data_IF_239570519141
#
_entry.id   IF_239570519141
#
_cell.length_a   1.000
_cell.length_b   1.000
_cell.length_c   1.000
_cell.angle_alpha   90.00
_cell.angle_beta   90.00
_cell.angle_gamma   90.00
#
_symmetry.space_group_name_H-M   'P 1'
#
loop_
_entity.id
_entity.type
_entity.pdbx_description
1 polymer ?
#
# COMPACT_ATOMS: atom_id res chain seq x y z
N UNK A 1 17.96 -4.22 26.86
CA UNK A 1 17.73 -5.03 27.72
C UNK A 1 15.85 -5.13 27.16
N UNK A 2 16.00 -6.30 27.39
CA UNK A 2 14.03 -6.45 27.74
C UNK A 2 13.50 -5.95 28.91
N UNK A 3 12.66 -6.42 29.48
CA UNK A 3 11.42 -5.85 30.70
C UNK A 3 12.21 -6.84 31.44
N UNK A 4 12.38 -7.45 31.44
CA UNK A 4 13.14 -8.52 32.52
C UNK A 4 14.26 -8.32 32.93
N UNK A 5 15.33 -8.03 31.77
CA UNK A 5 17.00 -7.33 32.21
C UNK A 5 16.79 -5.74 32.68
N UNK A 6 15.81 -5.35 32.65
CA UNK A 6 15.56 -3.92 33.02
C UNK A 6 14.87 -3.93 34.04
N UNK A 7 14.17 -5.10 35.03
CA UNK A 7 13.80 -5.22 35.89
C UNK A 7 14.93 -5.48 36.32
N UNK A 8 16.01 -6.42 36.53
CA UNK A 8 16.62 -6.87 36.97
C UNK A 8 17.83 -6.07 37.49
N UNK A 9 18.38 -5.04 36.40
CA UNK A 9 19.06 -3.40 36.94
C UNK A 9 18.70 -2.44 36.68
N UNK A 10 17.58 -2.28 37.06
CA UNK A 10 16.77 -1.53 37.69
C UNK A 10 17.01 -1.24 39.09
N UNK A 11 16.35 -2.81 39.30
CA UNK A 11 15.36 -3.41 40.53
C UNK A 11 14.24 -2.55 41.21
N UNK A 12 13.91 -2.59 39.94
CA UNK A 12 12.08 -1.98 39.90
C UNK A 12 11.40 -3.25 39.34
N UNK A 13 9.96 -3.42 40.11
CA UNK A 13 9.81 -4.77 39.10
C UNK A 13 8.34 -3.78 38.73
N UNK A 14 8.63 -3.76 37.18
CA UNK A 14 7.68 -3.37 36.00
C UNK A 14 5.99 -4.34 36.19
N UNK A 15 5.21 -3.39 36.68
CA UNK A 15 3.73 -3.89 36.49
C UNK A 15 3.06 -3.03 35.66
N UNK A 16 3.67 -1.72 34.83
CA UNK A 16 2.33 -0.82 34.64
C UNK A 16 3.22 0.31 34.01
N UNK A 17 3.25 1.30 33.34
CA UNK A 17 3.57 2.73 32.22
C UNK A 17 4.63 3.26 33.64
N UNK A 18 3.70 3.16 34.73
CA UNK A 18 4.48 4.27 35.59
C UNK A 18 5.91 3.58 35.83
N UNK A 19 5.79 2.37 36.36
CA UNK A 19 7.00 1.22 37.07
C UNK A 19 7.55 1.03 36.03
N UNK A 20 7.37 0.94 34.56
CA UNK A 20 8.29 0.97 33.56
C UNK A 20 8.89 2.34 33.21
N UNK A 21 8.37 3.58 32.92
CA UNK A 21 9.11 4.76 33.14
C UNK A 21 10.05 5.05 34.09
N UNK A 22 10.11 4.71 35.67
CA UNK A 22 10.75 5.29 37.14
C UNK A 22 12.01 4.00 36.49
N UNK A 23 12.17 2.63 35.39
CA UNK A 23 12.60 1.99 35.89
C UNK A 23 13.70 2.25 34.58
N UNK A 24 12.96 3.13 33.54
CA UNK A 24 14.27 3.23 32.20
C UNK A 24 14.57 4.48 33.06
N UNK A 25 14.30 5.66 33.28
CA UNK A 25 14.91 6.70 34.17
C UNK A 25 15.80 6.66 34.72
N UNK A 26 15.80 5.30 35.95
CA UNK A 26 16.90 5.01 36.65
C UNK A 26 18.09 4.47 36.07
N UNK A 27 17.78 3.61 34.48
CA UNK A 27 18.51 2.89 33.96
C UNK A 27 19.34 4.14 33.10
N UNK A 28 18.35 5.14 32.74
CA UNK A 28 19.82 6.14 32.14
C UNK A 28 20.56 7.25 33.15
N UNK A 29 19.98 6.95 34.15
CA UNK A 29 21.20 7.60 35.29
C UNK A 29 21.95 7.23 35.29
N UNK A 30 21.58 5.79 35.91
CA UNK A 30 22.79 4.51 36.12
C UNK A 30 23.87 4.28 35.36
N UNK A 31 23.40 4.30 34.25
CA UNK A 31 24.52 4.26 33.08
C UNK A 31 25.00 5.41 32.43
N UNK A 32 24.18 6.55 32.46
CA UNK A 32 24.73 7.56 32.19
C UNK A 32 24.57 7.68 30.49
N UNK A 33 23.89 7.21 30.31
CA UNK A 33 22.67 7.00 28.93
C UNK A 33 22.17 8.67 28.17
N UNK A 34 22.59 9.00 26.81
CA UNK A 34 21.54 9.76 26.24
C UNK A 34 20.45 9.52 26.32
N UNK A 35 19.89 8.42 25.98
CA UNK A 35 18.66 8.15 25.14
C UNK A 35 18.69 6.08 26.15
N UNK A 36 17.82 6.26 27.19
CA UNK A 36 17.45 4.87 27.31
C UNK A 36 16.17 4.41 26.74
N UNK A 37 16.31 2.98 26.36
CA UNK A 37 15.11 1.99 25.40
C UNK A 37 15.00 0.55 26.33
N UNK A 38 14.28 0.16 26.25
CA UNK A 38 13.16 -1.22 26.84
C UNK A 38 12.60 -1.90 26.20
N UNK A 39 12.87 -3.11 25.20
CA UNK A 39 12.17 -4.13 24.51
C UNK A 39 10.78 -4.59 25.20
N UNK A 40 9.57 -4.30 25.04
CA UNK A 40 8.63 -4.96 25.59
C UNK A 40 8.13 -6.26 24.84
N UNK A 41 8.61 -6.58 23.77
CA UNK A 41 7.62 -7.66 23.38
C UNK A 41 6.92 -7.57 21.96
N UNK A 42 5.89 -8.19 22.36
CA UNK A 42 4.71 -7.58 21.28
C UNK A 42 3.74 -6.26 21.38
N UNK A 43 4.32 -5.66 22.77
CA UNK A 43 3.98 -3.90 22.95
C UNK A 43 5.22 -3.14 22.63
N UNK A 44 6.14 -3.52 21.84
CA UNK A 44 7.08 -2.83 21.05
C UNK A 44 8.17 -2.45 22.01
N UNK A 45 8.75 -0.78 21.60
CA UNK A 45 9.85 -0.39 22.34
C UNK A 45 9.94 0.50 23.41
N UNK A 46 9.60 0.69 24.53
CA UNK A 46 9.76 2.11 25.02
C UNK A 46 11.34 2.57 25.21
N UNK A 47 10.78 4.04 25.17
CA UNK A 47 12.13 5.29 24.89
C UNK A 47 11.87 6.12 25.65
N UNK A 48 13.07 6.97 26.29
CA UNK A 48 13.02 7.72 26.89
C UNK A 48 14.60 8.53 26.70
N UNK A 49 14.10 10.01 26.17
CA UNK A 49 15.28 10.87 25.86
C UNK A 49 15.06 12.44 26.59
N UNK A 50 14.33 12.34 28.15
CA UNK A 50 13.79 13.27 28.35
C UNK A 50 11.96 13.61 28.08
N UNK A 51 11.45 12.76 27.03
CA UNK A 51 9.88 12.68 26.66
C UNK A 51 10.11 10.76 26.81
N UNK A 52 9.16 10.49 27.51
CA UNK A 52 8.79 9.10 27.28
C UNK A 52 7.62 8.39 26.16
N UNK A 53 7.88 7.76 25.38
CA UNK A 53 6.90 7.13 24.84
C UNK A 53 7.66 5.72 24.34
N UNK A 54 6.16 4.90 23.89
CA UNK A 54 6.04 3.93 23.41
C UNK A 54 5.62 3.54 22.05
N UNK A 55 6.86 2.78 21.24
CA UNK A 55 6.67 2.51 19.64
C UNK A 55 5.69 1.07 19.75
N UNK A 56 4.92 1.14 19.29
CA UNK A 56 4.44 -0.37 19.55
C UNK A 56 4.80 -1.29 18.02
N UNK A 57 4.83 -2.39 18.35
CA UNK A 57 5.10 -3.33 16.86
C UNK A 57 4.00 -3.59 16.05
N UNK A 58 3.84 -3.88 15.34
CA UNK A 58 2.73 -4.44 13.97
C UNK A 58 2.81 -5.76 13.42
N UNK A 59 3.85 -6.62 14.30
CA UNK A 59 4.46 -8.07 13.93
C UNK A 59 2.88 -8.74 13.28
N UNK A 60 2.42 -8.97 12.36
CA UNK A 60 1.17 -10.39 12.17
C UNK A 60 1.41 -10.96 12.43
N UNK A 61 2.33 -12.16 11.98
CA UNK A 61 2.39 -13.11 12.56
C UNK A 61 3.79 -13.37 13.23
N UNK A 62 3.65 -14.09 14.50
CA UNK A 62 4.78 -14.69 14.89
C UNK A 62 5.21 -15.99 14.83
N UNK A 63 6.09 -16.58 14.31
CA UNK A 63 6.34 -18.13 14.11
C UNK A 63 7.41 -18.19 15.76
N UNK A 64 8.73 -17.40 15.81
CA UNK A 64 9.55 -17.73 16.08
C UNK A 64 10.41 -16.18 16.43
N UNK A 65 10.69 -16.22 17.66
CA UNK A 65 11.13 -14.71 18.33
C UNK A 65 12.34 -15.08 18.83
N UNK A 66 12.99 -15.72 18.50
CA UNK A 66 14.79 -16.03 18.40
C UNK A 66 15.44 -14.84 17.78
N UNK A 67 16.44 -14.39 17.97
CA UNK A 67 17.09 -13.02 17.52
C UNK A 67 16.48 -12.00 17.26
N UNK A 68 15.25 -12.02 17.61
CA UNK A 68 14.35 -10.29 17.75
C UNK A 68 14.91 -9.22 18.22
N UNK A 69 15.30 -9.47 19.33
CA UNK A 69 16.51 -9.05 20.47
C UNK A 69 17.55 -8.33 19.81
N UNK A 70 18.35 -9.20 19.25
CA UNK A 70 19.06 -9.02 18.61
C UNK A 70 19.24 -8.19 17.13
N UNK A 71 18.52 -8.31 16.28
CA UNK A 71 17.68 -7.52 15.20
C UNK A 71 17.45 -6.22 15.39
N UNK A 72 16.72 -5.83 16.43
CA UNK A 72 16.45 -4.89 17.00
C UNK A 72 17.82 -3.78 17.10
N UNK A 73 18.68 -4.32 17.93
CA UNK A 73 20.34 -3.74 18.47
C UNK A 73 20.60 -3.45 17.43
N UNK A 74 21.23 -4.40 16.16
CA UNK A 74 21.76 -4.00 15.32
C UNK A 74 20.82 -3.15 14.36
N UNK A 75 19.74 -3.24 13.93
CA UNK A 75 19.26 -2.15 12.99
C UNK A 75 19.40 -0.89 13.79
N UNK A 76 18.83 -1.06 14.98
CA UNK A 76 18.70 0.39 15.92
C UNK A 76 20.22 1.17 15.28
N UNK A 77 21.28 0.36 16.19
CA UNK A 77 22.62 0.98 15.73
C UNK A 77 23.32 1.68 14.37
N UNK A 78 22.55 0.47 13.31
CA UNK A 78 22.62 1.06 12.08
C UNK A 78 22.21 2.18 11.46
N UNK A 79 20.67 2.42 11.75
CA UNK A 79 19.77 3.53 11.86
C UNK A 79 20.20 4.84 12.36
N UNK A 80 21.04 4.89 13.64
CA UNK A 80 21.87 5.88 13.49
C UNK A 80 22.84 6.24 13.89
N UNK A 81 23.53 5.05 13.56
CA UNK A 81 24.80 5.55 12.29
C UNK A 81 24.84 6.12 11.09
N UNK A 82 23.31 5.84 10.47
CA UNK A 82 23.01 6.22 9.11
C UNK A 82 22.47 8.17 9.52
N UNK A 83 22.69 8.02 10.53
CA UNK A 83 21.68 9.42 11.64
C UNK A 83 20.64 9.75 11.26
N UNK A 84 19.59 8.96 11.35
CA UNK A 84 18.13 8.72 12.00
C UNK A 84 18.12 9.65 13.54
N UNK A 85 17.34 10.09 13.48
CA UNK A 85 16.55 10.37 14.83
C UNK A 85 16.04 9.11 15.35
N UNK A 86 15.72 9.03 17.13
CA UNK A 86 15.47 8.00 17.52
C UNK A 86 14.11 7.53 17.51
N UNK A 87 13.28 8.26 17.45
CA UNK A 87 11.76 7.47 17.08
C UNK A 87 11.74 7.04 15.24
N UNK A 88 12.46 7.20 14.31
CA UNK A 88 12.69 6.90 13.62
C UNK A 88 13.48 5.79 13.34
N UNK A 89 14.54 5.59 14.13
CA UNK A 89 14.96 4.51 14.02
C UNK A 89 14.75 3.59 14.69
N UNK A 90 13.96 3.45 15.81
CA UNK A 90 13.16 2.34 16.35
C UNK A 90 11.67 2.03 15.74
N UNK A 91 11.43 2.72 14.81
CA UNK A 91 10.57 2.36 14.18
C UNK A 91 11.05 1.29 12.81
N UNK A 92 12.16 2.09 12.47
CA UNK A 92 13.03 1.00 11.40
C UNK A 92 13.23 -0.41 12.42
N UNK A 93 13.83 -0.33 13.45
CA UNK A 93 14.11 -1.64 14.39
C UNK A 93 13.01 -2.09 14.42
N UNK A 94 11.67 -1.89 14.76
CA UNK A 94 10.57 -2.44 15.07
C UNK A 94 9.90 -3.33 13.45
N UNK A 95 10.09 -3.02 12.30
CA UNK A 95 9.61 -3.53 11.50
C UNK A 95 10.87 -4.71 10.84
N UNK A 96 12.31 -4.61 11.02
CA UNK A 96 13.00 -5.03 10.94
C UNK A 96 12.98 -6.73 11.50
N UNK A 97 12.85 -6.11 13.21
CA UNK A 97 12.26 -7.61 14.17
C UNK A 97 10.59 -8.29 13.79
N UNK A 98 10.18 -7.18 12.91
CA UNK A 98 8.74 -8.23 12.72
C UNK A 98 9.00 -8.84 11.22
N UNK A 99 9.96 -8.96 10.05
CA UNK A 99 10.35 -9.78 9.58
C UNK A 99 11.15 -10.72 9.87
N UNK A 100 11.66 -10.66 10.68
CA UNK A 100 12.40 -11.80 11.68
C UNK A 100 11.84 -12.50 12.25
N UNK A 101 10.38 -11.96 12.96
CA UNK A 101 9.59 -13.10 14.24
C UNK A 101 8.95 -13.92 13.38
N UNK A 102 8.64 -13.06 12.30
CA UNK A 102 7.85 -14.09 10.56
C UNK A 102 8.56 -15.25 10.10
N UNK A 103 10.39 -15.97 10.08
CA UNK A 103 11.33 -16.65 9.79
C UNK A 103 10.93 -17.73 10.83
N UNK A 104 11.12 -18.82 10.59
CA UNK A 104 11.44 -20.13 11.50
C UNK A 104 13.02 -20.48 12.01
N UNK A 105 13.56 -19.99 13.28
CA UNK A 105 14.52 -20.09 13.39
C UNK A 105 15.80 -18.81 13.76
N UNK A 106 16.87 -18.55 13.93
CA UNK A 106 17.66 -17.60 13.47
C UNK A 106 17.90 -17.11 11.62
N UNK A 107 17.07 -15.92 12.13
CA UNK A 107 17.00 -15.17 10.61
C UNK A 107 17.54 -13.96 10.55
N UNK A 108 18.04 -13.53 9.03
CA UNK A 108 18.34 -11.83 9.33
C UNK A 108 16.95 -11.42 8.20
N UNK A 109 17.17 -9.85 8.47
CA UNK A 109 15.86 -9.31 7.88
C UNK A 109 17.06 -8.24 6.66
N UNK A 110 16.63 -8.52 5.36
CA UNK A 110 17.26 -7.64 4.31
C UNK A 110 16.42 -6.40 4.06
N UNK A 111 17.10 -5.22 3.86
CA UNK A 111 16.15 -3.98 3.45
C UNK A 111 15.40 -4.06 2.25
N UNK A 112 15.01 -4.90 1.18
CA UNK A 112 13.91 -5.19 0.58
C UNK A 112 12.68 -5.92 1.64
N UNK A 113 13.13 -6.68 2.18
CA UNK A 113 12.27 -7.52 3.14
C UNK A 113 11.88 -6.75 3.90
N UNK A 114 12.17 -5.52 4.60
CA UNK A 114 11.87 -4.49 5.39
C UNK A 114 10.54 -3.74 5.23
N UNK A 115 11.17 -2.96 3.45
CA UNK A 115 10.41 -2.51 2.67
C UNK A 115 8.90 -3.24 2.22
N UNK A 116 9.17 -4.23 1.92
CA UNK A 116 7.93 -5.17 1.58
C UNK A 116 6.86 -5.16 2.34
N UNK A 117 7.58 -5.42 3.84
CA UNK A 117 6.81 -5.44 5.25
C UNK A 117 6.09 -4.64 5.62
N UNK A 118 6.74 -3.17 5.35
CA UNK A 118 6.35 -1.86 5.91
C UNK A 118 5.35 -1.75 5.05
N UNK A 119 5.31 -1.44 3.66
CA UNK A 119 4.54 -1.84 2.58
C UNK A 119 3.11 -2.64 2.87
N UNK A 120 3.48 -3.85 3.78
CA UNK A 120 2.29 -4.93 3.83
C UNK A 120 1.30 -4.49 5.12
N UNK A 121 1.95 -4.01 5.67
CA UNK A 121 1.57 -3.29 6.88
C UNK A 121 0.89 -2.52 7.21
N UNK A 122 1.57 -0.92 6.53
CA UNK A 122 1.22 0.29 6.23
C UNK A 122 -0.47 0.17 5.39
N UNK A 123 -0.58 -0.56 4.14
CA UNK A 123 -1.29 -0.69 3.10
C UNK A 123 -2.46 -1.09 3.57
N UNK A 124 -3.65 -0.83 2.96
CA UNK A 124 -4.94 -1.81 3.12
C UNK A 124 -5.11 -2.53 2.60
N UNK A 125 -5.73 -3.67 2.54
CA UNK A 125 -6.12 -4.78 1.88
C UNK A 125 -6.29 -4.40 -0.07
N UNK A 126 -6.87 -3.47 -0.11
CA UNK A 126 -7.09 -2.62 -1.27
C UNK A 126 -6.03 -2.14 -2.12
N UNK A 127 -5.48 -1.62 -0.94
CA UNK A 127 -4.13 -0.66 -1.38
C UNK A 127 -3.14 -1.99 -1.95
N UNK A 128 -3.02 -2.77 -2.11
CA UNK A 128 -2.28 -3.51 -2.43
C UNK A 128 -1.97 -4.04 -3.85
N UNK A 129 -3.78 -3.75 -4.24
CA UNK A 129 -4.28 -3.86 -5.69
C UNK A 129 -3.37 -2.39 -6.41
N UNK A 130 -3.22 -1.55 -5.85
CA UNK A 130 -2.70 -0.14 -6.36
C UNK A 130 -1.24 -0.16 -6.45
N UNK A 131 -1.06 0.48 -7.85
CA UNK A 131 0.41 0.00 -8.57
C UNK A 131 1.14 0.87 -9.17
N UNK A 132 2.29 1.59 -9.10
CA UNK A 132 2.58 2.70 -9.82
C UNK A 132 3.18 1.80 -11.07
N UNK A 133 3.69 2.35 -12.17
CA UNK A 133 4.06 2.57 -13.49
C UNK A 133 5.49 1.82 -12.99
N UNK A 134 6.56 1.27 -12.21
CA UNK A 134 7.10 1.00 -12.09
C UNK A 134 6.56 -0.76 -11.59
N UNK A 135 5.95 -0.61 -10.30
CA UNK A 135 5.93 -1.75 -9.85
C UNK A 135 4.98 -2.98 -11.18
N UNK A 136 4.20 -2.29 -11.97
CA UNK A 136 3.21 -3.17 -12.38
C UNK A 136 3.80 -3.94 -13.63
N UNK A 137 5.20 -3.05 -14.30
CA UNK A 137 5.73 -4.23 -15.45
C UNK A 137 6.13 -5.23 -14.86
N UNK A 138 7.29 -5.42 -13.92
CA UNK A 138 7.86 -6.99 -13.62
C UNK A 138 6.63 -7.76 -13.13
N UNK A 139 5.96 -7.05 -12.47
CA UNK A 139 4.50 -7.93 -12.38
C UNK A 139 3.59 -8.87 -13.51
N UNK A 140 3.58 -7.89 -14.58
CA UNK A 140 3.34 -8.38 -16.16
C UNK A 140 3.82 -9.56 -16.47
N UNK A 141 5.26 -9.15 -16.58
CA UNK A 141 5.98 -10.02 -16.95
C UNK A 141 6.08 -11.52 -16.20
N UNK A 142 5.62 -11.43 -15.06
CA UNK A 142 5.32 -13.03 -14.38
C UNK A 142 3.87 -13.32 -14.59
N UNK A 143 3.31 -12.81 -14.55
CA UNK A 143 1.75 -13.18 -15.04
C UNK A 143 1.77 -13.19 -16.23
N UNK A 144 2.30 -12.53 -17.51
CA UNK A 144 2.77 -13.91 -18.64
C UNK A 144 3.44 -15.11 -18.60
N UNK A 145 4.41 -14.91 -18.07
CA UNK A 145 5.10 -16.49 -17.88
C UNK A 145 4.31 -17.53 -17.13
N UNK A 146 3.72 -17.08 -16.73
CA UNK A 146 2.54 -18.06 -16.05
C UNK A 146 1.33 -18.02 -16.79
N UNK A 147 1.13 -17.68 -18.42
CA UNK A 147 0.08 -18.03 -19.06
C UNK A 147 -0.98 -17.18 -18.14
N UNK A 148 -1.01 -15.78 -17.67
CA UNK A 148 -2.28 -15.58 -17.64
C UNK A 148 -2.86 -14.42 -18.62
N UNK A 149 -3.79 -14.63 -18.46
CA UNK A 149 -4.20 -13.40 -20.06
C UNK A 149 -5.48 -12.27 -19.25
N UNK A 150 -4.12 -11.14 -19.16
CA UNK A 150 -4.03 -9.98 -19.15
C UNK A 150 -5.23 -8.83 -19.86
N UNK A 151 -6.18 -9.04 -19.40
CA UNK A 151 -7.25 -7.96 -19.73
C UNK A 151 -7.12 -6.57 -19.43
N UNK A 152 -6.96 -4.98 -19.97
CA UNK A 152 -6.66 -3.84 -19.59
C UNK A 152 -7.97 -3.13 -20.15
N UNK A 153 -8.49 -1.96 -19.47
CA UNK A 153 -9.42 -1.28 -19.18
C UNK A 153 -8.94 0.23 -18.91
N UNK A 154 -9.67 1.55 -19.42
CA UNK A 154 -9.02 2.18 -18.85
C UNK A 154 -10.36 3.61 -18.10
N UNK A 155 -10.04 4.45 -17.51
CA UNK A 155 -11.37 5.56 -17.46
C UNK A 155 -11.10 6.89 -16.18
N UNK A 156 -12.16 7.50 -16.02
CA UNK A 156 -12.04 8.14 -15.09
C UNK A 156 -12.75 7.82 -14.03
N UNK A 157 -13.52 7.07 -13.91
CA UNK A 157 -14.51 6.39 -12.63
C UNK A 157 -14.32 7.74 -11.61
N UNK A 158 -15.16 8.52 -11.51
CA UNK A 158 -15.11 9.87 -10.77
C UNK A 158 -16.49 9.69 -9.70
N UNK A 159 -17.74 9.55 -10.07
CA UNK A 159 -18.39 8.86 -9.23
C UNK A 159 -18.72 7.57 -9.49
N UNK A 160 -19.03 6.53 -8.71
CA UNK A 160 -18.84 5.13 -9.26
C UNK A 160 -20.52 4.94 -9.23
N UNK A 161 -20.90 4.23 -10.23
CA UNK A 161 -22.43 4.13 -10.45
C UNK A 161 -22.26 2.43 -10.79
N UNK A 162 -23.59 1.58 -10.74
CA UNK A 162 -23.96 0.70 -10.86
C UNK A 162 -23.27 0.04 -12.47
N UNK A 163 -23.45 1.08 -13.44
CA UNK A 163 -22.84 0.90 -14.76
C UNK A 163 -21.33 0.51 -14.59
N UNK A 164 -20.33 1.25 -14.04
CA UNK A 164 -19.23 0.92 -14.26
C UNK A 164 -19.24 -0.57 -13.30
N UNK A 165 -19.77 -0.46 -12.27
CA UNK A 165 -19.81 -1.99 -11.70
C UNK A 165 -20.12 -3.02 -13.20
N UNK A 166 -20.66 -3.28 -13.67
CA UNK A 166 -21.67 -4.31 -14.58
C UNK A 166 -20.52 -3.91 -15.82
N UNK A 167 -19.73 -2.92 -16.46
CA UNK A 167 -18.69 -2.87 -16.83
C UNK A 167 -17.43 -3.35 -16.67
N UNK A 168 -17.24 -3.43 -15.62
CA UNK A 168 -15.69 -4.18 -14.81
C UNK A 168 -15.77 -5.61 -14.84
N UNK A 169 -17.36 -5.97 -14.23
CA UNK A 169 -17.51 -7.62 -14.11
C UNK A 169 -17.57 -7.97 -15.39
N UNK A 170 -17.78 -7.21 -16.42
CA UNK A 170 -18.07 -7.74 -17.77
C UNK A 170 -16.55 -7.93 -18.57
N UNK A 171 -15.65 -7.02 -18.21
CA UNK A 171 -14.21 -6.55 -19.03
C UNK A 171 -13.04 -7.40 -17.91
N UNK A 172 -14.02 -7.80 -16.76
CA UNK A 172 -12.68 -8.98 -15.83
C UNK A 172 -13.28 -10.51 -16.54
N UNK A 173 -14.60 -11.10 -17.09
CA UNK A 173 -14.77 -12.18 -17.76
C UNK A 173 -14.06 -12.28 -18.90
N UNK A 174 -13.33 -11.74 -19.61
CA UNK A 174 -12.56 -11.83 -20.64
C UNK A 174 -11.38 -12.53 -20.35
N UNK A 175 -10.45 -12.17 -19.11
CA UNK A 175 -9.24 -13.01 -18.88
C UNK A 175 -9.35 -13.34 -17.28
N UNK A 176 -8.10 -13.36 -17.10
CA UNK A 176 -7.70 -13.73 -16.08
C UNK A 176 -7.26 -13.02 -14.88
N UNK A 177 -6.66 -11.65 -15.34
CA UNK A 177 -6.18 -10.29 -14.75
C UNK A 177 -6.99 -9.30 -15.14
N UNK A 178 -7.51 -8.46 -14.47
CA UNK A 178 -7.90 -6.90 -15.27
C UNK A 178 -7.04 -5.97 -14.41
N UNK A 179 -6.84 -5.24 -15.23
CA UNK A 179 -5.74 -4.17 -15.13
C UNK A 179 -6.73 -3.03 -15.36
N UNK A 180 -6.44 -1.63 -14.31
CA UNK A 180 -7.03 -0.49 -14.46
C UNK A 180 -6.48 0.30 -14.59
N UNK A 181 -6.37 1.16 -15.92
CA UNK A 181 -5.54 2.30 -16.16
C UNK A 181 -6.60 3.94 -15.23
N UNK A 182 -6.28 4.22 -14.26
CA UNK A 182 -7.26 5.18 -14.14
C UNK A 182 -6.48 6.48 -14.40
N UNK A 183 -7.13 7.29 -15.13
CA UNK A 183 -6.78 8.83 -14.95
C UNK A 183 -6.53 9.56 -13.98
N UNK A 184 -5.81 10.31 -13.91
CA UNK A 184 -5.27 11.31 -12.81
C UNK A 184 -5.72 12.06 -12.67
N UNK A 185 -5.89 13.24 -12.15
CA UNK A 185 -6.92 14.55 -11.68
C UNK A 185 -6.55 15.29 -12.62
N UNK A 186 -5.64 15.58 -13.20
CA UNK A 186 -4.97 16.74 -13.83
C UNK A 186 -5.84 15.94 -15.06
N UNK A 187 -5.41 14.76 -15.74
CA UNK A 187 -6.03 14.05 -16.76
C UNK A 187 -7.47 14.21 -16.73
N UNK A 188 -8.17 13.80 -15.84
CA UNK A 188 -9.62 14.28 -15.86
C UNK A 188 -10.07 15.53 -15.86
N UNK A 189 -9.47 16.76 -15.30
CA UNK A 189 -9.76 17.97 -15.46
C UNK A 189 -9.42 18.63 -16.91
N UNK A 190 -8.86 18.21 -17.30
CA UNK A 190 -8.08 18.85 -19.14
C UNK A 190 -9.25 17.58 -19.79
N UNK A 191 -10.20 16.37 -19.71
CA UNK A 191 -10.83 16.04 -20.39
C UNK A 191 -12.21 16.12 -20.02
N UNK A 192 -12.46 16.75 -18.82
CA UNK A 192 -13.91 16.91 -18.25
C UNK A 192 -14.32 18.45 -17.38
N UNK A 193 -13.06 19.07 -17.57
CA UNK A 193 -13.31 20.80 -17.41
C UNK A 193 -12.65 20.95 -15.84
N UNK A 194 -12.76 21.83 -15.50
CA UNK A 194 -12.18 22.54 -14.25
C UNK A 194 -12.91 22.12 -12.77
N UNK A 195 -14.10 21.63 -12.72
CA UNK A 195 -14.75 20.88 -11.53
C UNK A 195 -14.83 19.37 -12.07
N UNK A 196 -13.89 19.25 -12.29
CA UNK A 196 -13.48 17.29 -12.69
C UNK A 196 -12.00 16.88 -12.03
N UNK A 197 -12.12 16.22 -11.44
CA UNK A 197 -13.15 15.20 -10.98
C UNK A 197 -13.28 16.05 -9.38
N UNK A 198 -14.60 15.06 -8.91
CA UNK A 198 -14.94 14.92 -7.47
C UNK A 198 -14.42 14.49 -6.66
N UNK A 199 -14.11 13.39 -6.95
CA UNK A 199 -13.34 12.61 -6.02
C UNK A 199 -11.98 12.65 -6.45
N UNK A 200 -11.00 12.95 -5.37
CA UNK A 200 -9.31 12.40 -5.86
C UNK A 200 -8.73 11.34 -6.43
N UNK A 201 -8.16 11.75 -7.50
CA UNK A 201 -7.53 10.33 -7.78
C UNK A 201 -7.26 9.33 -7.14
N UNK A 202 -6.73 9.37 -5.64
CA UNK A 202 -5.81 8.43 -4.38
C UNK A 202 -7.55 7.68 -3.90
N UNK A 203 -8.56 8.71 -3.58
CA UNK A 203 -9.81 7.74 -3.29
C UNK A 203 -10.48 6.87 -4.10
N UNK A 204 -10.12 7.69 -5.66
CA UNK A 204 -10.61 7.09 -7.04
C UNK A 204 -10.12 5.61 -6.95
N UNK A 205 -8.58 5.69 -6.65
CA UNK A 205 -7.81 4.39 -7.23
C UNK A 205 -8.56 2.97 -5.34
N UNK A 206 -8.37 4.21 -4.50
CA UNK A 206 -8.59 2.72 -3.01
C UNK A 206 -10.30 2.09 -3.85
N UNK A 207 -11.01 2.93 -4.19
CA UNK A 207 -12.69 2.32 -4.50
C UNK A 207 -12.12 1.38 -5.48
N UNK A 208 -11.79 1.65 -6.34
CA UNK A 208 -11.89 0.42 -7.64
C UNK A 208 -10.85 -0.25 -7.34
N UNK A 209 -9.75 -0.65 -6.33
CA UNK A 209 -9.08 -1.57 -6.08
C UNK A 209 -9.75 -2.15 -4.74
N UNK A 210 -10.80 -1.65 -4.10
CA UNK A 210 -11.51 -2.55 -3.62
C UNK A 210 -12.52 -3.57 -4.25
N UNK A 211 -12.46 -3.50 -5.73
CA UNK A 211 -13.42 -4.28 -6.22
C UNK A 211 -12.84 -5.48 -6.19
N UNK A 212 -13.72 -7.01 -6.05
CA UNK A 212 -13.16 -8.00 -6.18
C UNK A 212 -13.00 -8.32 -8.14
N UNK A 213 -13.11 -7.86 -8.98
CA UNK A 213 -13.21 -7.87 -10.21
C UNK A 213 -11.77 -7.52 -10.52
N UNK A 214 -11.41 -6.36 -10.08
CA UNK A 214 -10.05 -5.39 -10.45
C UNK A 214 -9.13 -6.31 -9.65
N UNK A 215 -8.07 -6.47 -10.82
CA UNK A 215 -6.71 -7.16 -9.60
C UNK A 215 -5.89 -5.89 -9.85
N UNK A 216 -5.62 -4.99 -10.25
CA UNK A 216 -4.37 -3.98 -10.19
C UNK A 216 -4.99 -2.56 -10.94
N UNK A 217 -5.03 -1.48 -10.01
CA UNK A 217 -5.16 -0.18 -10.89
C UNK A 217 -3.83 0.50 -10.79
N UNK A 218 -3.86 1.46 -11.64
CA UNK A 218 -2.74 2.10 -12.55
C UNK A 218 -3.00 3.41 -12.59
N UNK A 219 -2.53 4.19 -11.98
CA UNK A 219 -2.63 5.99 -12.25
C UNK A 219 -1.89 6.50 -13.10
N UNK A 220 -1.97 7.08 -14.23
CA UNK A 220 -1.50 7.49 -15.20
C UNK A 220 -1.67 9.35 -15.39
N UNK A 221 -1.00 10.02 -15.80
CA UNK A 221 -1.11 11.40 -15.74
C UNK A 221 -1.14 11.92 -17.31
N UNK A 222 -0.85 11.25 -18.20
CA UNK A 222 -0.83 10.99 -19.71
C UNK A 222 -2.23 11.76 -20.30
N UNK A 223 -2.56 12.57 -20.90
CA UNK A 223 -3.93 12.51 -21.60
C UNK A 223 -4.22 11.58 -22.24
N UNK A 224 -3.71 10.58 -22.73
CA UNK A 224 -4.14 9.28 -23.07
C UNK A 224 -3.82 7.51 -22.54
N UNK A 225 -3.57 6.49 -22.56
CA UNK A 225 -3.18 5.56 -21.66
C UNK A 225 -2.36 4.85 -23.20
N UNK A 226 -1.86 5.54 -23.78
CA UNK A 226 -1.03 4.83 -24.59
C UNK A 226 0.08 4.32 -23.82
N UNK A 227 1.17 5.05 -23.77
CA UNK A 227 2.47 4.12 -22.78
C UNK A 227 1.77 3.47 -21.62
N UNK A 228 1.34 3.54 -21.34
CA UNK A 228 0.54 2.46 -19.93
C UNK A 228 0.11 1.17 -21.10
N UNK A 229 -0.73 1.22 -21.71
CA UNK A 229 -1.18 -0.03 -23.20
C UNK A 229 0.01 -0.32 -23.80
N UNK A 230 1.02 0.70 -23.89
CA UNK A 230 2.15 -0.15 -24.89
C UNK A 230 3.32 -1.15 -23.78
N UNK A 231 2.97 -0.40 -22.70
CA UNK A 231 4.18 -1.05 -21.89
C UNK A 231 3.44 -2.98 -21.08
N UNK A 232 2.38 -2.66 -21.11
CA UNK A 232 1.53 -3.27 -20.58
C UNK A 232 0.95 -4.99 -21.62
N UNK A 233 1.34 -4.40 -22.82
CA UNK A 233 0.83 -5.13 -24.21
C UNK A 233 -0.23 -6.26 -23.82
N UNK A 234 -1.45 -5.52 -22.95
CA UNK A 234 -2.50 -6.67 -22.73
C UNK A 234 -3.22 -7.31 -24.11
N UNK A 235 -3.81 -9.04 -23.61
CA UNK A 235 -4.50 -9.35 -24.20
C UNK A 235 -5.49 -8.78 -24.78
N UNK A 236 -6.26 -8.58 -24.36
CA UNK A 236 -7.21 -7.82 -24.78
C UNK A 236 -7.81 -6.14 -24.06
N UNK A 237 -7.48 -5.67 -24.84
CA UNK A 237 -8.13 -4.14 -24.66
C UNK A 237 -10.04 -3.98 -24.35
N UNK A 238 -10.41 -3.23 -23.58
CA UNK A 238 -11.72 -3.65 -23.62
C UNK A 238 -12.28 -1.71 -23.05
N UNK A 239 -12.87 -1.32 -24.09
CA UNK A 239 -13.66 0.12 -24.04
C UNK A 239 -14.96 -0.19 -24.07
N UNK A 240 -16.27 0.93 -23.46
CA UNK A 240 -17.66 1.14 -23.35
C UNK A 240 -17.83 1.65 -24.67
N UNK A 241 -19.18 0.82 -24.89
CA UNK A 241 -19.85 1.83 -25.86
C UNK A 241 -19.80 2.76 -26.69
N UNK A 242 -19.59 3.73 -26.05
CA UNK A 242 -19.20 4.67 -26.63
C UNK A 242 -18.04 5.14 -27.70
N UNK A 243 -17.08 4.06 -27.70
CA UNK A 243 -16.15 3.94 -28.69
C UNK A 243 -16.69 3.67 -29.80
N UNK A 244 -17.68 2.58 -29.58
CA UNK A 244 -18.39 1.92 -31.20
C UNK A 244 -17.42 2.84 -32.42
N UNK A 245 -17.46 2.15 -33.00
CA UNK A 245 -17.39 2.77 -34.40
C UNK A 245 -15.82 3.82 -34.48
N UNK A 246 -15.23 4.04 -33.46
CA UNK A 246 -14.42 5.31 -33.20
C UNK A 246 -12.87 4.33 -32.90
N UNK A 247 -11.51 5.18 -33.34
CA UNK A 247 -10.35 4.80 -33.14
C UNK A 247 -9.75 4.59 -31.73
N UNK A 248 -9.74 3.61 -31.54
CA UNK A 248 -8.76 3.22 -30.23
C UNK A 248 -7.91 3.25 -29.50
N UNK A 249 -7.13 4.33 -28.71
CA UNK A 249 -6.08 4.43 -28.58
C UNK A 249 -5.37 2.72 -28.15
N UNK A 250 -3.97 2.63 -28.74
CA UNK A 250 -3.53 1.08 -28.57
C UNK A 250 -3.78 -0.08 -29.18
N UNK A 251 -5.25 0.01 -29.86
CA UNK A 251 -5.94 -0.90 -30.62
C UNK A 251 -4.75 -1.96 -31.33
N UNK A 252 -4.02 -1.48 -31.78
CA UNK A 252 -2.88 -1.86 -32.61
C UNK A 252 -1.83 -2.60 -31.73
N UNK A 253 -1.78 -2.72 -30.09
CA UNK A 253 -0.92 -3.26 -29.39
C UNK A 253 -1.39 -3.79 -28.70
N UNK A 254 -2.74 -4.24 -28.52
CA UNK A 254 -3.32 -5.64 -28.09
C UNK A 254 -3.91 -6.39 -28.93
N UNK A 255 -4.37 -8.06 -28.26
CA UNK A 255 -4.45 -8.79 -29.38
C UNK A 255 -5.63 -8.88 -29.74
N UNK A 256 -6.53 -8.05 -28.95
CA UNK A 256 -7.63 -8.48 -29.15
C UNK A 256 -8.46 -7.09 -28.31
N UNK A 257 -9.67 -6.07 -29.73
CA UNK A 257 -10.43 -5.12 -28.73
C UNK A 257 -11.90 -5.56 -28.30
N UNK A 258 -12.16 -5.63 -27.36
CA UNK A 258 -13.75 -5.80 -26.58
C UNK A 258 -14.31 -4.54 -26.89
N UNK A 259 -15.96 -4.25 -27.19
CA UNK A 259 -16.71 -3.14 -26.50
C UNK A 259 -17.57 -3.86 -25.69
N UNK A 260 -17.63 -3.33 -24.76
CA UNK A 260 -18.64 -3.21 -23.93
C UNK A 260 -20.22 -2.41 -23.56
N UNK A 261 -21.01 -3.16 -23.78
CA UNK A 261 -22.09 -1.69 -23.85
C UNK A 261 -22.29 -1.25 -22.51
N UNK A 262 -23.41 0.10 -22.68
CA UNK A 262 -23.36 0.59 -20.83
C UNK A 262 -24.62 0.04 -20.64
N UNK A 263 -24.80 0.07 -19.09
CA UNK A 263 -26.19 0.47 -18.65
C UNK A 263 -26.85 1.18 -19.03
N UNK A 264 -28.29 1.33 -19.49
CA UNK A 264 -28.62 3.06 -19.96
C UNK A 264 -29.40 3.47 -18.78
N UNK A 265 -29.20 4.48 -18.90
CA UNK A 265 -29.17 6.01 -17.68
C UNK A 265 -28.73 5.96 -16.31
N UNK A 266 -27.34 5.36 -16.70
CA UNK A 266 -26.23 5.74 -15.89
C UNK A 266 -24.84 6.13 -15.76
N UNK A 267 -24.51 7.17 -15.70
CA UNK A 267 -23.71 8.18 -15.76
C UNK A 267 -23.44 9.21 -14.93
N UNK A 268 -22.36 9.44 -14.32
CA UNK A 268 -21.68 10.51 -13.40
C UNK A 268 -22.33 11.77 -13.67
N UNK A 269 -22.29 12.43 -14.89
CA UNK A 269 -23.09 13.16 -14.98
C UNK A 269 -24.61 13.39 -15.01
N UNK A 270 -25.18 12.39 -14.98
CA UNK A 270 -26.73 12.46 -14.88
C UNK A 270 -26.74 12.49 -13.02
N UNK A 271 -25.79 11.79 -12.69
CA UNK A 271 -26.16 11.53 -11.57
C UNK A 271 -25.50 12.71 -10.31
N UNK A 272 -24.81 13.47 -11.16
CA UNK A 272 -24.76 15.13 -11.01
C UNK A 272 -25.72 16.48 -10.80
N UNK A 273 -26.56 16.31 -12.12
CA UNK A 273 -27.45 16.56 -12.45
C UNK A 273 -28.91 16.54 -11.61
N UNK A 274 -28.66 15.18 -11.18
CA UNK A 274 -29.87 14.97 -10.56
C UNK A 274 -29.95 15.54 -8.97
N UNK A 275 -28.88 15.65 -8.66
CA UNK A 275 -28.40 16.12 -7.07
C UNK A 275 -28.61 17.97 -7.13
N UNK A 276 -28.15 18.39 -8.34
CA UNK A 276 -27.98 20.07 -8.67
C UNK A 276 -29.78 19.85 -9.03
N UNK A 277 -30.61 19.29 -9.07
CA UNK A 277 -32.49 19.62 -9.75
C UNK A 277 -32.81 19.44 -8.25
N UNK A 278 -31.96 18.66 -7.48
CA UNK A 278 -32.92 18.12 -6.22
C UNK A 278 -32.47 19.29 -4.97
N UNK A 279 -31.35 19.91 -4.81
CA UNK A 279 -31.30 21.08 -4.00
C UNK A 279 -30.76 22.30 -4.89
#
# INVERSE_FOLDING_TARGET
PNKKEAMEASQINIKDEASLLDSIIKLKSKCDLDVSLVTLSENGVAVYDDKFRIHSTTAKEVFDVTGAGDTVLASLGFSIACGLKIDQAVKFSNLAAGVVVGKIGSATASLKEIIEYDSSINKSSSDKHIKTFEEIIPLISDLKLRNKKIVFTNGCFDLIHAGHVSFLESAKSFGDILILGLNSDRSVTALKGKDRPINSQDDRALILAAFKVVDYVVIFNENTPFNLIKSIKPHILVKGGDYAGKEIVGQDIADEVKIVEFLDGKSSTNTIEKILKKY
#
